data_IF_500810584135
#
_entry.id   IF_500810584135
#
_cell.length_a   1.000
_cell.length_b   1.000
_cell.length_c   1.000
_cell.angle_alpha   90.00
_cell.angle_beta   90.00
_cell.angle_gamma   90.00
#
_symmetry.space_group_name_H-M   'P 1'
#
loop_
_entity.id
_entity.type
_entity.pdbx_description
1 polymer ?
#
# COMPACT_ATOMS: atom_id res chain seq x y z
N UNK A 1 -0.75 -0.64 -5.15
CA UNK A 1 -1.70 0.80 -4.43
C UNK A 1 -2.11 0.36 -3.19
N UNK A 2 -1.76 -0.71 -2.29
CA UNK A 2 -1.94 -0.87 -1.14
C UNK A 2 -1.16 -0.11 -0.16
N UNK A 3 0.36 -0.22 -0.51
CA UNK A 3 0.77 0.62 0.36
C UNK A 3 1.00 2.54 0.56
N UNK A 4 0.52 2.89 -0.54
CA UNK A 4 0.23 3.67 -0.81
C UNK A 4 -1.11 4.71 -0.07
N UNK A 5 -2.15 3.93 -0.08
CA UNK A 5 -3.49 4.15 1.10
C UNK A 5 -3.16 4.23 2.17
N UNK A 6 -2.40 3.20 2.78
CA UNK A 6 -1.63 3.00 3.80
C UNK A 6 -0.74 4.74 4.59
N UNK A 7 -0.26 4.63 3.57
CA UNK A 7 0.54 5.93 4.24
C UNK A 7 -0.17 7.17 3.43
N UNK A 8 -1.21 7.43 2.96
CA UNK A 8 -1.78 8.89 2.70
C UNK A 8 -2.57 8.81 3.67
N UNK A 9 -3.10 7.54 4.36
CA UNK A 9 -4.09 7.96 5.47
C UNK A 9 -3.59 7.83 6.71
N UNK A 10 -2.55 7.27 7.11
CA UNK A 10 -1.52 7.43 8.46
C UNK A 10 -0.51 7.70 8.49
N UNK A 11 0.41 8.49 7.30
CA UNK A 11 1.83 9.31 7.50
C UNK A 11 1.22 10.53 6.99
N UNK A 12 2.71 11.60 7.48
CA UNK A 12 2.49 13.01 6.96
C UNK A 12 3.07 12.65 5.84
N UNK A 13 3.15 13.06 4.09
CA UNK A 13 3.22 13.35 2.99
C UNK A 13 4.61 14.16 2.72
N UNK A 14 4.50 15.26 3.63
CA UNK A 14 5.63 16.45 3.49
C UNK A 14 7.02 16.31 4.47
N UNK A 15 7.03 15.21 5.01
CA UNK A 15 8.33 14.83 5.93
C UNK A 15 9.21 13.60 5.62
N UNK A 16 10.09 13.40 5.72
CA UNK A 16 10.74 12.08 5.03
C UNK A 16 10.41 11.09 5.91
N UNK A 17 10.80 9.69 5.86
CA UNK A 17 10.53 8.47 6.78
C UNK A 17 10.86 8.41 8.24
N UNK A 18 12.24 9.27 8.04
CA UNK A 18 12.83 9.13 9.93
C UNK A 18 12.51 10.16 10.60
N UNK A 19 11.61 10.87 9.67
CA UNK A 19 10.55 11.77 11.09
C UNK A 19 9.18 11.31 11.52
N UNK A 20 8.67 10.15 10.52
CA UNK A 20 7.30 10.13 11.06
C UNK A 20 7.04 8.71 11.94
N UNK A 21 6.01 8.96 12.82
CA UNK A 21 6.32 7.93 13.83
C UNK A 21 6.31 6.49 13.73
N UNK A 22 7.48 5.80 14.31
CA UNK A 22 8.30 4.83 13.94
C UNK A 22 6.87 3.43 14.31
N UNK A 23 5.69 3.60 15.19
CA UNK A 23 4.65 2.72 15.60
C UNK A 23 3.38 2.83 14.30
N UNK A 24 3.35 3.42 13.35
CA UNK A 24 2.80 4.20 12.50
C UNK A 24 3.53 3.49 11.10
N UNK A 25 4.62 3.63 10.78
CA UNK A 25 5.46 2.34 9.89
C UNK A 25 5.31 1.56 10.12
N UNK A 26 5.91 1.04 11.16
CA UNK A 26 5.54 -0.81 11.46
C UNK A 26 4.37 -1.29 11.64
N UNK A 27 3.25 -0.80 12.15
CA UNK A 27 1.63 -1.39 11.24
C UNK A 27 1.51 -1.28 10.29
N UNK A 28 1.98 -0.37 8.88
CA UNK A 28 1.79 -0.08 7.99
C UNK A 28 2.81 -1.68 7.83
N UNK A 29 4.22 -1.99 7.61
CA UNK A 29 4.79 -3.09 7.60
C UNK A 29 4.58 -4.14 7.81
N UNK A 30 3.81 -4.29 9.02
CA UNK A 30 2.81 -5.88 9.73
C UNK A 30 1.49 -5.85 8.52
N UNK A 31 0.98 -4.59 8.34
CA UNK A 31 0.17 -5.11 7.21
C UNK A 31 0.32 -5.83 6.02
N UNK A 32 1.09 -5.27 5.23
CA UNK A 32 1.97 -5.76 4.85
C UNK A 32 2.45 -6.93 4.68
N UNK A 33 3.25 -7.58 5.66
CA UNK A 33 3.92 -9.09 6.08
C UNK A 33 2.46 -9.96 6.29
N UNK A 34 1.56 -9.55 6.24
CA UNK A 34 0.08 -10.03 6.68
C UNK A 34 -0.72 -10.09 5.42
N UNK A 35 -0.53 -9.37 4.55
CA UNK A 35 -1.03 -9.41 3.00
C UNK A 35 -0.51 -10.17 1.86
N UNK A 36 0.88 -9.76 2.47
CA UNK A 36 1.61 -9.99 1.10
C UNK A 36 3.45 -10.71 1.47
N UNK A 37 2.96 -11.80 2.93
CA UNK A 37 4.51 -12.32 3.08
C UNK A 37 5.44 -12.19 2.15
N UNK A 38 5.86 -12.46 0.74
CA UNK A 38 6.57 -12.71 -0.41
C UNK A 38 7.09 -11.29 -0.76
N UNK A 39 6.45 -9.91 -0.60
CA UNK A 39 7.22 -8.69 -0.65
C UNK A 39 7.59 -7.88 0.86
N UNK A 40 8.18 -8.84 1.80
CA UNK A 40 8.48 -8.20 3.09
C UNK A 40 9.52 -7.23 2.87
N UNK A 41 10.26 -7.57 2.35
CA UNK A 41 11.73 -6.78 2.47
C UNK A 41 12.05 -5.80 1.25
N UNK A 42 10.71 -5.33 0.25
CA UNK A 42 10.20 -4.49 -0.33
C UNK A 42 9.49 -3.68 0.53
N UNK A 43 8.91 -3.73 0.96
CA UNK A 43 7.44 -2.80 1.52
C UNK A 43 7.86 -1.23 2.31
N UNK A 44 9.05 -1.50 3.10
CA UNK A 44 10.25 -0.43 3.50
C UNK A 44 10.74 0.44 2.46
N UNK A 45 10.84 -0.28 1.50
CA UNK A 45 11.80 0.66 0.35
C UNK A 45 10.64 1.31 -0.08
N UNK A 46 9.36 0.71 -0.74
CA UNK A 46 8.15 1.15 -1.08
C UNK A 46 7.78 2.69 -0.30
N UNK A 47 7.67 2.02 0.64
CA UNK A 47 7.07 3.73 1.85
C UNK A 47 8.04 4.56 1.45
N UNK A 48 9.12 4.86 1.54
CA UNK A 48 10.40 5.20 1.45
C UNK A 48 10.11 5.96 0.16
N UNK A 49 10.11 5.50 -1.00
CA UNK A 49 10.10 5.78 -2.40
C UNK A 49 8.87 6.60 -2.42
N UNK A 50 7.99 6.24 -1.98
CA UNK A 50 6.17 7.01 -2.15
C UNK A 50 6.61 8.03 -1.55
N UNK A 51 7.18 8.09 0.23
CA UNK A 51 6.77 9.64 0.54
C UNK A 51 8.07 10.76 -0.38
N UNK A 52 9.33 10.25 -0.68
CA UNK A 52 9.87 10.89 -1.06
C UNK A 52 9.41 11.18 -2.69
N UNK A 53 8.64 10.48 -3.36
CA UNK A 53 7.92 10.82 -4.49
C UNK A 53 6.91 12.09 -4.07
N UNK A 54 6.17 12.10 -3.17
CA UNK A 54 4.81 12.99 -2.65
C UNK A 54 6.17 14.16 -2.52
N UNK A 55 7.06 14.69 -2.17
CA UNK A 55 7.90 15.70 -1.30
C UNK A 55 8.49 16.06 -2.59
N UNK A 56 9.03 15.59 -3.28
CA UNK A 56 9.35 16.07 -4.76
C UNK A 56 8.19 16.76 -5.55
N UNK A 57 7.21 16.10 -5.80
CA UNK A 57 6.10 16.73 -6.56
C UNK A 57 5.76 17.69 -5.99
N UNK A 58 5.80 18.01 -5.06
CA UNK A 58 4.84 19.05 -3.68
C UNK A 58 5.98 20.54 -4.39
N UNK A 59 7.55 20.08 -4.33
CA UNK A 59 8.62 21.49 -4.38
C UNK A 59 8.25 21.51 -5.86
N UNK A 60 8.06 20.54 -7.12
CA UNK A 60 8.35 20.76 -8.42
C UNK A 60 6.89 21.67 -8.99
N UNK A 61 5.70 21.56 -7.79
CA UNK A 61 4.78 22.18 -8.26
C UNK A 61 4.59 23.39 -7.36
N UNK A 62 5.23 23.81 -6.49
CA UNK A 62 5.83 25.22 -6.47
C UNK A 62 6.88 26.23 -6.85
N UNK A 63 7.54 25.34 -7.98
CA UNK A 63 8.40 25.62 -8.62
C UNK A 63 8.00 26.31 -10.06
N UNK A 64 7.09 25.03 -10.93
CA UNK A 64 7.00 25.31 -11.96
C UNK A 64 5.23 25.24 -12.41
N UNK A 65 4.54 25.03 -11.53
CA UNK A 65 2.82 25.25 -11.45
C UNK A 65 2.30 24.17 -12.44
N UNK A 66 3.14 23.09 -12.33
CA UNK A 66 2.45 22.24 -13.58
C UNK A 66 1.48 21.64 -11.92
N UNK A 67 0.64 21.39 -12.28
CA UNK A 67 -1.03 20.50 -11.62
C UNK A 67 -0.18 19.00 -11.76
N UNK A 68 0.01 18.19 -11.06
CA UNK A 68 0.36 16.75 -10.62
C UNK A 68 -1.20 16.69 -10.40
N UNK A 69 -1.66 16.02 -11.52
CA UNK A 69 -3.13 15.23 -11.90
C UNK A 69 -2.38 13.67 -10.63
N UNK A 70 -2.65 13.64 -9.76
CA UNK A 70 -2.79 12.56 -8.99
C UNK A 70 -3.99 11.38 -9.30
N UNK A 71 -4.10 11.47 -10.62
CA UNK A 71 -4.63 10.43 -11.51
C UNK A 71 -4.92 9.22 -11.02
N UNK A 72 -5.86 8.69 -10.46
CA UNK A 72 -5.80 7.10 -10.35
C UNK A 72 -5.32 6.33 -11.60
N UNK A 73 -4.12 5.95 -11.31
CA UNK A 73 -3.31 4.52 -12.37
C UNK A 73 -4.56 4.16 -13.54
N UNK A 74 -4.11 4.99 -14.73
CA UNK A 74 -5.05 4.95 -15.79
C UNK A 74 -5.69 3.09 -15.49
N UNK A 75 -7.12 2.73 -16.11
CA UNK A 75 -7.63 1.33 -15.68
C UNK A 75 -6.96 0.51 -16.23
N UNK A 76 -6.24 0.47 -17.48
CA UNK A 76 -5.31 -0.22 -18.64
C UNK A 76 -4.21 -0.19 -17.94
N UNK A 77 -3.53 0.16 -16.77
CA UNK A 77 -2.38 -0.42 -15.93
C UNK A 77 -2.33 -0.99 -14.31
N UNK A 78 -3.71 -1.23 -14.59
CA UNK A 78 -4.16 -2.52 -13.46
C UNK A 78 -5.19 -3.69 -14.02
N UNK A 79 -4.57 -4.69 -14.09
CA UNK A 79 -5.42 -5.95 -14.26
C UNK A 79 -7.05 -5.79 -13.48
N UNK A 80 -8.27 -6.46 -13.60
CA UNK A 80 -9.76 -6.47 -12.94
C UNK A 80 -8.71 -7.73 -12.08
N UNK A 81 -8.22 -8.57 -11.93
CA UNK A 81 -7.80 -9.46 -11.02
C UNK A 81 -6.95 -8.56 -10.17
N UNK A 82 -5.77 -7.89 -10.01
CA UNK A 82 -5.32 -6.76 -9.24
C UNK A 82 -5.83 -5.92 -8.55
N UNK A 83 -6.77 -5.90 -9.06
CA UNK A 83 -7.87 -5.06 -8.37
C UNK A 83 -9.19 -5.39 -7.29
N UNK A 84 -9.04 -7.17 -7.23
CA UNK A 84 -10.03 -7.75 -6.83
C UNK A 84 -8.99 -8.41 -5.42
N UNK A 85 -7.37 -8.56 -6.20
CA UNK A 85 -6.55 -8.51 -4.95
C UNK A 85 -6.46 -7.08 -3.74
N UNK A 86 -6.13 -5.94 -4.08
CA UNK A 86 -6.27 -5.07 -3.46
C UNK A 86 -7.45 -4.55 -2.54
N UNK A 87 -8.89 -4.98 -3.52
CA UNK A 87 -10.04 -5.36 -2.28
C UNK A 87 -10.24 -5.87 -0.83
N UNK A 88 -9.60 -7.56 -1.80
CA UNK A 88 -9.84 -7.66 -0.77
C UNK A 88 -8.72 -7.78 0.51
N UNK A 89 -7.53 -7.37 -0.05
CA UNK A 89 -6.51 -7.10 1.25
C UNK A 89 -6.48 -6.33 1.90
N UNK A 90 -7.44 -4.58 1.39
CA UNK A 90 -7.88 -3.87 1.86
C UNK A 90 -9.04 -4.29 3.11
N UNK A 91 -10.64 -5.00 3.09
CA UNK A 91 -11.35 -5.39 3.34
C UNK A 91 -10.46 -6.56 4.73
N UNK A 92 -9.60 -7.19 4.42
CA UNK A 92 -9.10 -8.24 5.19
C UNK A 92 -8.25 -7.12 6.75
N UNK A 93 -7.79 -6.40 5.68
CA UNK A 93 -7.04 -5.17 6.68
C UNK A 93 -7.77 -4.52 8.12
N UNK A 94 -9.38 -4.43 7.16
CA UNK A 94 -9.88 -3.35 7.84
C UNK A 94 -10.80 -4.01 8.70
N UNK A 95 -10.79 -5.98 8.90
CA UNK A 95 -11.47 -6.34 9.70
C UNK A 95 -10.56 -7.26 10.65
N UNK A 96 -8.97 -7.10 10.27
CA UNK A 96 -8.27 -6.79 11.26
C UNK A 96 -8.21 -5.82 12.31
N UNK A 97 -8.00 -4.26 11.60
CA UNK A 97 -8.36 -3.04 12.50
C UNK A 97 -9.59 -3.43 13.68
N UNK A 98 -10.51 -3.68 13.16
CA UNK A 98 -11.87 -4.19 14.00
C UNK A 98 -11.36 -5.21 15.38
N UNK A 99 -10.96 -6.48 15.13
CA UNK A 99 -10.76 -7.46 15.59
C UNK A 99 -9.51 -6.66 16.95
N UNK A 100 -8.19 -6.08 16.46
CA UNK A 100 -7.45 -5.46 17.32
C UNK A 100 -8.04 -4.18 18.32
N UNK A 101 -9.12 -3.21 17.81
CA UNK A 101 -9.80 -2.49 18.36
C UNK A 101 -10.53 -3.12 19.70
N UNK A 102 -10.66 -4.54 19.59
CA UNK A 102 -11.56 -5.18 20.19
C UNK A 102 -10.41 -6.33 21.24
N UNK A 103 -9.46 -5.86 21.12
CA UNK A 103 -8.11 -6.96 21.60
C UNK A 103 -7.80 -8.14 21.15
N UNK A 104 -8.67 -8.56 20.27
CA UNK A 104 -8.18 -9.73 19.98
C UNK A 104 -7.39 -9.82 18.57
N UNK A 105 -6.26 -10.73 18.45
CA UNK A 105 -5.21 -11.08 17.53
C UNK A 105 -5.96 -10.36 15.27
N UNK A 106 -4.81 -10.05 14.94
CA UNK A 106 -5.40 -10.07 13.59
C UNK A 106 -4.58 -11.58 12.96
N UNK A 107 -5.95 -12.23 12.06
CA UNK A 107 -5.91 -12.95 11.40
C UNK A 107 -4.92 -13.09 9.97
N UNK A 108 -3.69 -13.65 9.66
CA UNK A 108 -3.10 -14.20 8.24
C UNK A 108 -3.89 -14.10 7.31
N UNK A 109 -3.72 -13.72 6.07
CA UNK A 109 -4.58 -14.25 5.37
C UNK A 109 -4.18 -15.96 4.83
N UNK A 110 -5.72 -15.97 4.96
CA UNK A 110 -5.58 -17.42 4.66
C UNK A 110 -5.69 -17.63 2.79
N UNK A 111 -4.11 -18.19 2.60
CA UNK A 111 -3.62 -18.51 1.35
C UNK A 111 -4.88 -19.05 0.44
N UNK A 112 -5.77 -18.21 -0.42
CA UNK A 112 -6.62 -17.89 -1.62
C UNK A 112 -5.64 -17.49 -2.86
N UNK A 113 -5.35 -18.79 -3.59
CA UNK A 113 -5.21 -18.73 -4.52
C UNK A 113 -4.65 -17.37 -5.49
N UNK A 114 -3.77 -16.33 -4.97
CA UNK A 114 -3.02 -15.33 -5.54
C UNK A 114 -2.60 -15.52 -6.87
N UNK A 115 -1.58 -17.04 -6.68
CA UNK A 115 -0.61 -17.17 -7.64
C UNK A 115 -0.82 -18.26 -8.98
N UNK A 116 -2.36 -19.12 -8.54
CA UNK A 116 -2.12 -19.66 -9.69
C UNK A 116 -3.19 -19.16 -10.72
N UNK A 117 -3.69 -17.76 -11.11
CA UNK A 117 -4.28 -17.03 -12.20
C UNK A 117 -3.35 -16.55 -13.21
N UNK A 118 -1.86 -16.69 -12.54
CA UNK A 118 -1.07 -15.77 -13.78
C UNK A 118 -0.52 -16.97 -14.78
N UNK A 119 -0.76 -18.33 -14.93
CA UNK A 119 -0.26 -18.58 -16.03
C UNK A 119 -1.03 -17.52 -17.33
N UNK A 120 -0.37 -17.74 -18.38
CA UNK A 120 -0.97 -17.44 -19.53
C UNK A 120 -1.01 -18.47 -19.98
N UNK A 121 -2.60 -18.48 -20.51
CA UNK A 121 -3.10 -19.50 -21.59
C UNK A 121 -1.75 -19.30 -22.61
N UNK A 122 -1.09 -20.23 -22.79
CA UNK A 122 -0.53 -20.12 -24.34
C UNK A 122 -1.30 -21.24 -25.03
N UNK A 123 -2.05 -20.99 -25.89
CA UNK A 123 -2.29 -21.45 -27.01
C UNK A 123 -1.26 -21.59 -28.54
#
# INVERSE_FOLDING_TARGET
>A
MFVRLFVDENLDRSVPISKQPKDKIQAILEACDRQFPEFHERSRKRIRTYLKSCRRMRRSKEQNGWEPHLRPTPPHLTSAAAEGLLAAACENESQNAKRMRMGLEPLPVSRHDCCDQLKPANG
#
